data_IF_397836326074
#
_entry.id   IF_397836326074
#
_cell.length_a   1.000
_cell.length_b   1.000
_cell.length_c   1.000
_cell.angle_alpha   90.00
_cell.angle_beta   90.00
_cell.angle_gamma   90.00
#
_symmetry.space_group_name_H-M   'P 1'
#
loop_
_entity.id
_entity.type
_entity.pdbx_description
1 polymer ?
#
# COMPACT_ATOMS: atom_id res chain seq x y z
N UNK A 1 -18.91 -17.08 27.94
CA UNK A 1 -19.40 -15.13 28.95
C UNK A 1 -18.54 -14.62 28.78
N UNK A 2 -18.44 -13.26 28.79
CA UNK A 2 -17.43 -12.06 28.67
C UNK A 2 -17.65 -11.62 29.65
N UNK A 3 -16.72 -11.72 30.85
CA UNK A 3 -16.52 -11.41 31.90
C UNK A 3 -16.69 -9.50 32.27
N UNK A 4 -15.92 -8.68 31.28
CA UNK A 4 -15.74 -7.20 30.88
C UNK A 4 -16.11 -6.52 30.50
N UNK A 5 -16.48 -5.36 30.76
CA UNK A 5 -17.77 -4.32 30.69
C UNK A 5 -16.98 -3.61 29.29
N UNK A 6 -17.86 -3.83 28.42
CA UNK A 6 -17.69 -3.48 26.87
C UNK A 6 -18.10 -1.87 26.59
N UNK A 7 -19.03 -1.39 27.65
CA UNK A 7 -19.09 0.29 27.80
C UNK A 7 -19.50 0.97 29.06
N UNK A 8 -19.22 2.20 28.85
CA UNK A 8 -19.25 3.01 30.63
C UNK A 8 -20.39 4.13 29.80
N UNK A 9 -20.65 4.54 30.96
CA UNK A 9 -21.53 5.43 30.78
C UNK A 9 -20.84 6.92 31.49
N UNK A 10 -21.09 7.91 30.71
CA UNK A 10 -20.65 9.11 30.97
C UNK A 10 -21.29 10.69 30.54
N UNK A 11 -21.42 10.94 31.71
CA UNK A 11 -22.37 12.07 31.03
C UNK A 11 -23.56 12.02 30.26
N UNK A 12 -24.31 11.33 30.02
CA UNK A 12 -25.65 10.45 29.68
C UNK A 12 -25.01 10.28 28.19
N UNK A 13 -24.03 9.92 27.86
CA UNK A 13 -23.24 9.28 26.56
C UNK A 13 -22.45 8.01 27.07
N UNK A 14 -23.25 6.80 26.16
CA UNK A 14 -22.18 5.79 26.05
C UNK A 14 -20.93 5.63 25.17
N UNK A 15 -19.72 5.32 26.10
CA UNK A 15 -18.83 5.49 25.52
C UNK A 15 -18.42 3.87 25.36
N UNK A 16 -17.26 2.97 24.07
CA UNK A 16 -16.88 1.90 24.26
C UNK A 16 -15.61 2.07 25.52
N UNK A 17 -15.64 0.83 26.30
CA UNK A 17 -13.61 0.76 26.87
C UNK A 17 -13.16 0.21 25.69
N UNK A 18 -11.59 -0.09 25.89
CA UNK A 18 -10.89 -0.29 25.20
C UNK A 18 -11.46 -2.20 24.65
N UNK A 19 -11.69 -2.99 26.04
CA UNK A 19 -12.66 -4.50 25.11
C UNK A 19 -13.91 -3.99 24.58
N UNK A 20 -14.57 -2.73 24.72
CA UNK A 20 -15.53 -2.23 23.94
C UNK A 20 -15.43 -2.23 22.57
N UNK A 21 -14.25 -1.34 21.95
CA UNK A 21 -13.90 -1.04 20.89
C UNK A 21 -13.38 -2.41 20.07
N UNK A 22 -12.89 -3.23 20.58
CA UNK A 22 -12.41 -4.43 20.27
C UNK A 22 -13.90 -5.15 19.70
N UNK A 23 -14.79 -4.73 20.68
CA UNK A 23 -15.87 -6.16 20.23
C UNK A 23 -16.49 -5.56 19.05
N UNK A 24 -16.66 -4.34 18.90
CA UNK A 24 -17.80 -3.71 18.36
C UNK A 24 -16.66 -3.56 16.89
N UNK A 25 -15.47 -3.87 16.81
CA UNK A 25 -15.00 -4.44 15.67
C UNK A 25 -15.49 -5.36 15.02
N UNK A 26 -15.10 -6.87 16.04
CA UNK A 26 -15.45 -7.62 15.41
C UNK A 26 -16.78 -7.73 15.53
N UNK A 27 -17.73 -6.86 15.81
CA UNK A 27 -19.05 -7.16 15.82
C UNK A 27 -20.04 -6.67 14.42
N UNK A 28 -19.21 -5.54 14.14
CA UNK A 28 -19.20 -5.08 12.38
C UNK A 28 -18.82 -5.71 11.61
N UNK A 29 -17.63 -6.65 11.86
CA UNK A 29 -17.30 -7.58 10.73
C UNK A 29 -18.00 -8.63 10.61
N UNK A 30 -18.81 -8.90 12.03
CA UNK A 30 -20.08 -10.13 12.08
C UNK A 30 -21.07 -9.63 11.18
N UNK A 31 -21.72 -8.31 11.40
CA UNK A 31 -22.48 -7.90 10.57
C UNK A 31 -22.76 -7.54 9.03
N UNK A 32 -21.04 -7.19 9.01
CA UNK A 32 -20.61 -7.46 7.24
C UNK A 32 -20.75 -8.70 6.45
N UNK A 33 -19.65 -9.87 7.25
CA UNK A 33 -19.91 -10.76 6.80
C UNK A 33 -21.71 -11.21 6.23
N UNK A 34 -22.32 -10.81 7.19
CA UNK A 34 -24.08 -11.80 6.99
C UNK A 34 -24.57 -10.38 6.01
N UNK A 35 -24.52 -9.50 5.94
CA UNK A 35 -24.94 -8.97 4.81
C UNK A 35 -24.16 -9.50 3.57
N UNK A 36 -22.72 -9.96 3.55
CA UNK A 36 -22.46 -10.53 1.96
C UNK A 36 -23.26 -11.45 1.45
N UNK A 37 -22.90 -12.53 3.19
CA UNK A 37 -23.50 -13.88 2.60
C UNK A 37 -24.74 -13.48 2.04
N UNK A 38 -25.62 -12.78 2.60
CA UNK A 38 -27.47 -12.72 2.25
C UNK A 38 -27.07 -12.00 1.20
N UNK A 39 -26.32 -11.50 0.25
CA UNK A 39 -26.03 -10.70 -0.84
C UNK A 39 -25.60 -11.90 -1.60
N UNK A 40 -24.90 -12.55 -1.41
CA UNK A 40 -24.20 -13.72 -2.19
C UNK A 40 -25.21 -14.78 -2.00
N UNK A 41 -25.39 -14.93 -1.72
CA UNK A 41 -27.26 -15.97 -1.59
C UNK A 41 -28.19 -15.65 -2.58
N UNK A 42 -28.45 -14.07 -2.62
CA UNK A 42 -29.29 -13.63 -3.97
C UNK A 42 -28.58 -13.59 -4.95
N UNK A 43 -27.44 -13.19 -5.03
CA UNK A 43 -26.91 -13.33 -6.84
C UNK A 43 -26.73 -15.10 -6.39
N UNK A 44 -26.55 -16.05 -6.31
CA UNK A 44 -26.78 -17.03 -6.62
C UNK A 44 -28.14 -17.53 -7.13
N UNK A 45 -29.30 -16.98 -6.42
CA UNK A 45 -30.40 -17.36 -6.56
C UNK A 45 -31.01 -16.68 -7.65
N UNK A 46 -30.39 -15.44 -7.75
CA UNK A 46 -30.52 -14.63 -9.33
C UNK A 46 -29.73 -14.52 -10.88
N UNK A 47 -28.85 -15.96 -10.53
CA UNK A 47 -27.82 -15.83 -11.77
C UNK A 47 -27.05 -14.69 -11.97
N UNK A 48 -26.83 -13.61 -11.12
CA UNK A 48 -26.32 -12.61 -11.26
C UNK A 48 -25.08 -12.66 -10.17
N UNK A 49 -23.91 -12.62 -10.90
CA UNK A 49 -22.70 -12.90 -10.28
C UNK A 49 -22.04 -11.67 -10.22
N UNK A 50 -20.97 -12.17 -9.08
CA UNK A 50 -20.51 -11.61 -7.90
C UNK A 50 -20.29 -10.26 -7.98
N UNK A 51 -19.57 -8.94 -6.84
CA UNK A 51 -19.02 -8.03 -6.82
C UNK A 51 -17.80 -8.33 -6.45
N UNK A 52 -16.77 -7.77 -6.59
CA UNK A 52 -15.51 -7.60 -6.11
C UNK A 52 -14.76 -6.35 -5.60
N UNK A 53 -14.78 -6.20 -4.36
CA UNK A 53 -13.73 -4.70 -4.11
C UNK A 53 -12.46 -4.91 -3.80
N UNK A 54 -12.01 -4.45 -4.64
CA UNK A 54 -10.10 -3.95 -4.91
C UNK A 54 -9.86 -3.05 -3.81
N UNK A 55 -9.11 -3.05 -3.23
CA UNK A 55 -8.39 -1.32 -2.46
C UNK A 55 -7.16 -1.10 -2.64
N UNK A 56 -6.25 -0.01 -3.27
CA UNK A 56 -5.44 0.02 -3.70
C UNK A 56 -4.47 1.25 -3.33
N UNK A 57 -3.27 1.42 -3.55
CA UNK A 57 -2.60 2.26 -3.08
C UNK A 57 -2.62 3.30 -4.70
N UNK A 58 -2.95 4.71 -4.30
CA UNK A 58 -3.56 5.54 -5.11
C UNK A 58 -2.68 5.76 -6.39
N UNK A 59 -1.20 5.58 -6.23
CA UNK A 59 -0.23 5.34 -7.02
C UNK A 59 -0.27 4.07 -8.38
N UNK A 60 -1.03 3.35 -7.88
CA UNK A 60 -1.33 1.86 -8.95
C UNK A 60 -2.54 1.84 -9.54
N UNK A 61 -3.42 3.56 -8.99
CA UNK A 61 -4.59 3.03 -9.95
C UNK A 61 -4.89 3.14 -11.34
N UNK A 62 -4.03 4.21 -12.05
CA UNK A 62 -3.63 3.75 -13.27
C UNK A 62 -3.38 2.67 -13.83
N UNK A 63 -2.57 2.22 -13.45
CA UNK A 63 -2.23 0.97 -14.06
C UNK A 63 -3.46 -0.57 -13.97
N UNK A 64 -3.61 -0.32 -12.44
CA UNK A 64 -4.83 -0.98 -12.63
C UNK A 64 -6.24 -0.86 -13.31
N UNK A 65 -6.85 0.23 -13.89
CA UNK A 65 -7.69 0.91 -14.57
C UNK A 65 -7.63 0.51 -16.30
N UNK A 66 -5.76 1.16 -16.61
CA UNK A 66 -5.66 0.58 -17.67
C UNK A 66 -5.58 -0.56 -18.38
N UNK A 67 -4.49 -1.70 -17.49
CA UNK A 67 -4.27 -3.09 -17.88
C UNK A 67 -5.02 -4.54 -17.15
N UNK A 68 -5.44 -4.41 -16.11
CA UNK A 68 -6.48 -4.87 -15.20
C UNK A 68 -7.96 -4.31 -15.37
N UNK A 69 -8.52 -3.55 -15.21
CA UNK A 69 -9.81 -3.43 -15.81
C UNK A 69 -10.48 -4.00 -16.86
N UNK A 70 -9.71 -3.32 -17.84
CA UNK A 70 -10.21 -3.90 -19.06
C UNK A 70 -10.40 -5.24 -19.41
N UNK A 71 -8.77 -5.84 -19.21
CA UNK A 71 -8.85 -7.49 -19.04
C UNK A 71 -9.40 -8.14 -18.63
N UNK A 72 -9.75 -8.17 -17.63
CA UNK A 72 -10.79 -8.72 -16.16
C UNK A 72 -12.20 -8.46 -17.15
N UNK A 73 -13.32 -7.21 -16.87
CA UNK A 73 -14.56 -7.13 -17.53
C UNK A 73 -14.56 -7.57 -18.91
N UNK A 74 -13.49 -8.25 -19.73
CA UNK A 74 -13.42 -8.93 -21.50
C UNK A 74 -14.17 -10.30 -20.52
N UNK A 75 -12.81 -10.37 -19.98
CA UNK A 75 -13.20 -12.21 -19.25
C UNK A 75 -14.48 -12.52 -18.43
N UNK A 76 -14.84 -11.60 -17.62
CA UNK A 76 -15.60 -11.76 -16.52
C UNK A 76 -16.98 -10.73 -16.73
N UNK A 77 -17.57 -10.31 -17.65
CA UNK A 77 -18.51 -9.45 -17.72
C UNK A 77 -19.87 -9.40 -17.21
N UNK A 78 -20.22 -10.78 -16.62
CA UNK A 78 -20.87 -10.26 -15.23
C UNK A 78 -20.78 -10.22 -13.91
N UNK A 79 -19.23 -9.80 -13.75
CA UNK A 79 -18.83 -9.28 -12.63
C UNK A 79 -18.46 -7.94 -12.14
N UNK A 80 -18.72 -7.29 -11.54
CA UNK A 80 -18.49 -6.04 -10.94
C UNK A 80 -17.15 -5.83 -10.12
N UNK A 81 -16.63 -4.94 -11.18
CA UNK A 81 -15.30 -4.93 -9.84
C UNK A 81 -15.15 -3.24 -9.50
N UNK A 82 -15.27 -3.14 -8.45
CA UNK A 82 -15.24 -2.06 -7.72
C UNK A 82 -13.82 -1.79 -6.75
N UNK A 83 -13.21 -1.13 -7.62
CA UNK A 83 -11.69 -0.28 -6.93
C UNK A 83 -12.37 1.12 -6.01
N UNK A 84 -11.06 1.05 -5.27
CA UNK A 84 -10.98 2.25 -4.39
C UNK A 84 -9.56 2.74 -4.08
N UNK A 85 -8.91 4.04 -3.54
CA UNK A 85 -8.25 3.88 -3.10
C UNK A 85 -7.89 4.25 -1.71
N UNK A 86 -6.96 4.12 -1.09
CA UNK A 86 -6.55 4.29 0.11
C UNK A 86 -4.96 4.26 0.50
N UNK A 87 -4.50 4.36 1.78
CA UNK A 87 -3.57 4.43 2.41
C UNK A 87 -2.96 2.92 2.84
N UNK A 88 -1.69 2.22 2.89
CA UNK A 88 -1.55 1.22 3.89
C UNK A 88 -2.24 0.69 4.96
N UNK A 89 -2.75 1.59 5.72
CA UNK A 89 -3.31 1.54 7.25
C UNK A 89 -5.29 1.06 6.59
N UNK A 90 -5.45 2.15 5.71
CA UNK A 90 -6.66 2.00 5.45
C UNK A 90 -7.26 0.65 4.37
N UNK A 91 -6.23 -0.05 3.82
CA UNK A 91 -6.53 -0.75 2.82
C UNK A 91 -6.30 -2.08 4.16
N UNK A 92 -5.46 -2.22 4.69
CA UNK A 92 -5.38 -2.90 5.93
C UNK A 92 -6.68 -3.36 6.79
N UNK A 93 -7.61 -1.91 7.20
CA UNK A 93 -8.50 -1.92 7.93
C UNK A 93 -9.57 -2.26 6.79
N UNK A 94 -10.01 -1.66 5.91
CA UNK A 94 -10.88 -2.39 5.05
C UNK A 94 -10.61 -3.67 4.87
N UNK A 95 -9.66 -4.50 4.76
CA UNK A 95 -9.32 -5.93 4.48
C UNK A 95 -9.88 -7.14 6.08
N UNK A 96 -9.57 -6.41 7.14
CA UNK A 96 -9.87 -6.40 8.19
C UNK A 96 -10.89 -6.80 8.31
N UNK A 97 -11.80 -5.74 8.29
CA UNK A 97 -13.04 -5.21 8.86
C UNK A 97 -14.06 -6.00 7.65
N UNK A 98 -13.50 -6.56 5.74
CA UNK A 98 -14.00 -7.46 5.10
C UNK A 98 -14.88 -6.13 4.90
N UNK A 99 -14.72 -4.93 4.32
CA UNK A 99 -14.89 -4.02 3.41
C UNK A 99 -14.21 -4.14 2.02
N UNK A 100 -13.07 -4.60 1.44
CA UNK A 100 -12.38 -4.73 1.03
C UNK A 100 -12.39 -6.63 0.69
N UNK A 101 -11.95 -6.87 -0.45
CA UNK A 101 -11.97 -8.51 -0.86
C UNK A 101 -10.31 -8.71 -1.16
N UNK A 102 -9.55 -7.59 -1.78
CA UNK A 102 -8.72 -7.54 -2.08
C UNK A 102 -8.19 -5.79 -1.57
N UNK A 103 -6.72 -6.37 -1.22
CA UNK A 103 -5.80 -4.88 -1.20
C UNK A 103 -4.43 -5.26 -1.98
N UNK A 104 -3.94 -3.93 -2.66
CA UNK A 104 -2.82 -3.59 -3.07
C UNK A 104 -2.15 -2.60 -2.82
N UNK A 105 -1.01 -2.75 -1.78
CA UNK A 105 -0.16 -1.64 -0.96
C UNK A 105 1.42 -1.99 -1.16
N UNK A 106 2.08 -0.80 -0.21
CA UNK A 106 3.37 -0.92 -0.49
C UNK A 106 3.72 -1.27 1.32
N UNK A 107 4.73 -1.74 0.81
CA UNK A 107 5.25 -1.99 2.82
C UNK A 107 6.87 -2.12 2.92
N UNK A 108 7.20 -2.16 3.30
CA UNK A 108 8.80 -2.34 4.35
C UNK A 108 8.40 -3.70 5.14
N UNK A 109 7.36 -3.78 5.68
CA UNK A 109 7.29 -5.69 6.20
C UNK A 109 7.08 -7.11 4.91
N UNK A 110 7.61 -7.88 4.87
CA UNK A 110 7.07 -8.67 3.97
C UNK A 110 5.65 -9.33 4.06
N UNK A 111 5.36 -9.17 5.62
CA UNK A 111 3.64 -10.13 6.14
C UNK A 111 3.14 -8.99 7.16
N UNK A 112 1.96 -8.91 7.00
CA UNK A 112 0.65 -8.58 8.25
C UNK A 112 0.74 -10.12 8.71
N UNK A 113 0.75 -9.58 10.20
CA UNK A 113 0.25 -10.62 11.07
C UNK A 113 -1.04 -11.56 11.02
N UNK A 114 -2.40 -11.07 10.23
CA UNK A 114 -3.81 -11.73 10.52
C UNK A 114 -3.57 -11.66 8.91
N UNK A 115 -3.58 -11.00 7.75
CA UNK A 115 -4.01 -10.56 6.40
C UNK A 115 -3.12 -12.01 5.60
N UNK A 116 -3.55 -12.71 4.84
CA UNK A 116 -2.43 -13.49 3.70
C UNK A 116 -2.21 -13.31 2.78
N UNK A 117 -0.75 -12.90 2.64
CA UNK A 117 -0.67 -11.59 2.04
C UNK A 117 1.04 -12.56 0.71
N UNK A 118 0.84 -11.79 -0.13
CA UNK A 118 1.95 -12.29 -1.37
C UNK A 118 2.35 -10.98 -2.28
N UNK A 119 3.36 -10.93 -2.28
CA UNK A 119 4.74 -10.10 -2.63
C UNK A 119 4.36 -10.62 -4.16
N UNK A 120 3.97 -9.07 -4.71
CA UNK A 120 3.77 -9.11 -6.01
C UNK A 120 5.49 -8.38 -6.91
N UNK A 121 5.57 -7.76 -6.19
CA UNK A 121 7.27 -7.11 -6.57
C UNK A 121 8.20 -7.04 -5.24
N UNK A 122 9.29 -6.90 -5.45
CA UNK A 122 10.20 -6.18 -4.35
C UNK A 122 11.61 -5.42 -4.75
N UNK A 123 12.17 -4.45 -3.92
CA UNK A 123 13.18 -3.75 -3.99
C UNK A 123 13.48 -3.31 -2.76
N UNK A 124 14.90 -2.44 -3.26
CA UNK A 124 15.67 -2.40 -1.51
C UNK A 124 15.27 -0.72 -1.35
N UNK A 125 15.37 0.20 -1.13
CA UNK A 125 15.42 1.29 -0.39
C UNK A 125 16.98 1.96 -0.25
N UNK A 126 16.99 2.58 -1.27
CA UNK A 126 18.45 2.89 -1.13
C UNK A 126 18.36 4.39 -0.61
N UNK A 127 19.39 4.85 -0.53
CA UNK A 127 20.06 6.40 0.44
C UNK A 127 20.64 6.77 -1.16
N UNK A 128 20.48 8.50 -1.90
CA UNK A 128 20.90 8.79 -3.23
C UNK A 128 21.73 9.75 -2.65
N UNK A 129 23.13 10.43 -3.03
CA UNK A 129 23.46 11.39 -2.80
C UNK A 129 24.18 11.82 -3.87
N UNK A 130 24.45 12.40 -4.70
CA UNK A 130 25.29 13.01 -5.74
C UNK A 130 26.87 13.35 -4.89
N UNK A 131 26.94 13.56 -3.47
CA UNK A 131 27.89 14.02 -2.74
C UNK A 131 28.77 12.59 -1.71
N UNK A 132 29.32 12.49 -1.68
CA UNK A 132 30.25 11.53 -1.12
C UNK A 132 29.63 11.60 1.04
N UNK A 133 29.09 10.60 0.97
CA UNK A 133 28.04 10.67 2.80
C UNK A 133 29.44 11.29 3.35
N UNK A 134 30.30 10.98 3.75
CA UNK A 134 31.99 11.45 4.14
C UNK A 134 32.03 12.93 4.27
N UNK A 135 32.31 13.26 2.92
CA UNK A 135 32.19 14.71 2.36
C UNK A 135 30.89 16.01 3.02
N UNK A 136 30.41 15.40 2.89
CA UNK A 136 28.86 16.44 3.25
C UNK A 136 28.68 16.35 4.71
N UNK A 137 29.04 17.70 5.51
CA UNK A 137 27.95 18.22 6.47
C UNK A 137 26.82 17.94 6.37
N UNK A 138 26.09 16.66 6.94
CA UNK A 138 25.27 16.18 6.97
C UNK A 138 23.76 17.35 7.54
N UNK A 139 24.48 18.34 7.89
CA UNK A 139 23.66 19.57 8.83
C UNK A 139 23.24 20.73 7.59
N UNK A 140 23.58 20.39 6.61
CA UNK A 140 23.14 21.28 5.50
C UNK A 140 22.03 20.47 4.26
N UNK A 141 22.59 19.87 3.93
CA UNK A 141 21.91 18.59 3.17
C UNK A 141 20.11 18.65 2.99
N UNK A 142 19.56 19.42 2.11
CA UNK A 142 18.38 19.11 1.67
C UNK A 142 17.91 17.65 1.13
N UNK A 143 16.91 16.67 2.51
CA UNK A 143 15.72 15.72 1.63
C UNK A 143 15.15 16.19 1.14
N UNK A 144 14.77 15.42 -0.37
CA UNK A 144 13.94 15.59 -0.96
C UNK A 144 13.16 14.08 -1.30
N UNK A 145 12.16 14.55 -0.61
CA UNK A 145 10.73 13.13 -0.69
C UNK A 145 9.55 13.34 -1.31
N UNK A 146 9.18 12.34 -1.63
CA UNK A 146 7.62 12.30 -2.35
C UNK A 146 6.53 12.47 -1.53
N UNK A 147 5.28 13.02 -1.66
CA UNK A 147 4.41 14.14 -1.55
C UNK A 147 3.83 13.15 -0.24
N UNK A 148 3.11 13.56 0.62
CA UNK A 148 2.49 12.46 1.77
C UNK A 148 1.12 11.49 0.89
N UNK A 149 0.72 12.31 0.70
CA UNK A 149 -0.10 11.23 -0.76
C UNK A 149 0.50 9.94 -0.93
N UNK A 150 1.97 9.96 -1.03
CA UNK A 150 2.92 8.63 -1.77
C UNK A 150 2.96 7.76 -0.59
N UNK A 151 2.83 6.36 -0.47
CA UNK A 151 2.95 5.93 0.58
C UNK A 151 4.77 5.49 1.02
N UNK A 152 5.29 6.29 -0.10
CA UNK A 152 6.87 6.40 0.40
C UNK A 152 7.07 7.11 1.77
N UNK A 153 6.49 8.38 1.48
CA UNK A 153 6.59 9.33 2.29
C UNK A 153 6.84 9.12 3.75
N UNK A 154 6.10 8.34 4.27
CA UNK A 154 6.49 7.97 5.90
C UNK A 154 7.59 7.28 6.31
N UNK A 155 8.15 6.30 5.39
CA UNK A 155 9.39 5.46 5.15
C UNK A 155 10.29 6.57 4.95
N UNK A 156 10.45 6.85 3.89
CA UNK A 156 11.55 8.22 3.88
C UNK A 156 11.96 9.30 5.19
N UNK A 157 10.87 9.50 5.48
CA UNK A 157 10.75 10.23 6.93
C UNK A 157 11.40 9.73 8.08
N UNK A 158 10.66 8.18 8.10
CA UNK A 158 11.63 7.30 9.29
C UNK A 158 13.11 7.28 8.85
N UNK A 159 13.52 7.09 7.64
CA UNK A 159 15.15 6.46 7.27
C UNK A 159 16.12 8.26 7.46
N UNK A 160 14.73 9.34 6.60
CA UNK A 160 15.98 10.23 6.83
C UNK A 160 16.24 10.33 8.37
N UNK A 161 15.16 10.59 9.39
CA UNK A 161 15.56 10.52 11.19
C UNK A 161 16.63 9.74 11.49
N UNK A 162 17.20 8.63 11.14
CA UNK A 162 18.27 7.55 11.26
C UNK A 162 19.28 8.05 10.71
N UNK A 163 19.36 8.57 9.26
CA UNK A 163 20.69 8.92 8.97
C UNK A 163 20.98 10.32 8.87
N UNK A 164 20.06 11.44 8.99
CA UNK A 164 20.47 13.19 9.43
C UNK A 164 19.34 13.38 10.23
N UNK A 165 19.06 13.08 11.20
CA UNK A 165 18.21 13.95 12.67
C UNK A 165 18.16 15.14 11.99
N UNK A 166 19.84 16.13 11.75
CA UNK A 166 19.05 17.52 11.40
C UNK A 166 18.88 17.82 10.46
N UNK A 167 18.34 17.41 9.13
CA UNK A 167 17.85 17.81 8.27
C UNK A 167 16.23 18.32 8.35
N UNK A 168 16.44 19.68 8.32
CA UNK A 168 15.17 20.39 8.72
C UNK A 168 14.42 20.76 7.51
N UNK A 169 14.86 19.91 6.41
CA UNK A 169 14.14 20.75 5.35
C UNK A 169 13.96 20.39 4.07
N UNK A 170 12.74 19.76 4.03
CA UNK A 170 12.62 18.64 2.86
C UNK A 170 11.93 19.76 1.77
N UNK A 171 11.73 19.07 0.77
CA UNK A 171 11.42 19.54 -0.48
C UNK A 171 10.22 18.56 -0.93
N UNK A 172 9.09 18.28 -1.30
CA UNK A 172 8.54 17.59 -1.10
C UNK A 172 8.06 17.31 -2.94
N UNK A 173 8.47 16.75 -3.75
CA UNK A 173 7.81 16.62 -5.38
C UNK A 173 7.91 15.02 -5.84
N UNK A 174 7.39 15.03 -6.89
CA UNK A 174 6.82 13.72 -7.59
C UNK A 174 8.53 13.14 -7.65
N UNK A 175 8.82 11.70 -7.83
CA UNK A 175 9.92 10.94 -8.17
C UNK A 175 9.98 11.68 -9.82
N UNK A 176 9.96 12.06 -10.92
CA UNK A 176 10.49 12.15 -11.75
C UNK A 176 10.88 13.72 -11.50
N UNK A 177 10.53 14.41 -11.08
CA UNK A 177 11.35 16.27 -10.64
C UNK A 177 12.26 15.74 -9.64
N UNK A 178 12.34 14.37 -8.40
CA UNK A 178 13.26 14.41 -7.36
C UNK A 178 14.58 13.64 -8.68
N UNK A 179 14.31 12.90 -9.00
CA UNK A 179 15.49 12.55 -10.26
C UNK A 179 16.09 13.91 -11.37
N UNK A 180 15.29 14.63 -12.14
CA UNK A 180 15.49 15.65 -12.58
C UNK A 180 16.53 16.80 -11.79
N UNK A 181 15.85 17.12 -10.67
CA UNK A 181 16.54 17.55 -9.87
C UNK A 181 17.94 16.98 -9.07
N UNK A 182 18.27 15.98 -8.79
CA UNK A 182 19.41 15.24 -8.64
C UNK A 182 20.92 15.15 -9.87
N UNK A 183 20.08 15.30 -10.70
CA UNK A 183 20.63 14.93 -12.15
C UNK A 183 21.63 16.85 -12.99
N UNK A 184 20.24 17.23 -12.46
CA UNK A 184 20.95 18.95 -12.92
C UNK A 184 21.57 19.62 -11.86
N UNK A 185 21.03 19.39 -10.69
CA UNK A 185 22.16 20.58 -9.59
C UNK A 185 22.93 20.14 -8.63
N UNK A 186 22.99 18.09 -9.01
CA UNK A 186 23.79 17.73 -8.06
C UNK A 186 23.70 17.92 -6.37
N UNK A 187 22.28 18.61 -5.90
CA UNK A 187 22.52 18.77 -4.42
C UNK A 187 21.33 18.59 -3.92
N UNK A 188 20.83 17.67 -2.87
CA UNK A 188 19.71 17.56 -2.57
C UNK A 188 20.02 15.13 -2.30
N UNK A 189 19.35 15.07 -1.58
CA UNK A 189 19.54 13.78 -0.86
C UNK A 189 17.93 12.89 -1.15
N UNK A 190 17.81 11.79 -1.72
CA UNK A 190 16.50 10.87 -1.48
C UNK A 190 16.66 9.62 -1.16
N UNK A 191 15.99 9.20 -0.53
CA UNK A 191 15.58 7.34 -0.64
C UNK A 191 14.40 7.44 -1.44
N UNK A 192 14.87 6.53 -2.15
CA UNK A 192 13.86 5.72 -3.50
C UNK A 192 14.20 4.47 -3.90
N UNK A 193 13.42 3.58 -4.08
CA UNK A 193 13.50 2.05 -4.50
C UNK A 193 14.89 2.07 -5.48
N UNK A 194 16.06 0.83 -5.09
CA UNK A 194 17.38 0.87 -5.76
C UNK A 194 16.67 1.31 -7.42
N UNK A 195 16.26 0.31 -8.09
CA UNK A 195 15.84 -0.12 -9.42
C UNK A 195 15.42 1.31 -10.52
N UNK A 196 14.77 2.27 -9.69
CA UNK A 196 14.62 3.09 -10.10
C UNK A 196 15.80 3.86 -10.81
N UNK A 197 17.15 4.09 -9.79
CA UNK A 197 18.47 4.55 -9.88
C UNK A 197 19.24 3.93 -11.49
N UNK A 198 18.84 2.27 -12.10
CA UNK A 198 19.64 1.65 -12.74
C UNK A 198 20.57 2.11 -13.96
N UNK A 199 19.83 3.11 -14.45
CA UNK A 199 20.45 4.03 -15.64
C UNK A 199 21.03 5.55 -15.09
N UNK A 200 20.92 5.70 -13.80
CA UNK A 200 21.22 6.75 -13.50
C UNK A 200 22.75 7.11 -13.03
N UNK A 201 23.48 7.80 -12.88
CA UNK A 201 25.66 7.73 -12.50
C UNK A 201 25.43 8.65 -11.46
N UNK A 202 24.19 8.30 -9.92
CA UNK A 202 24.51 8.93 -8.76
C UNK A 202 25.29 7.77 -7.88
N UNK A 203 25.47 8.29 -6.75
CA UNK A 203 26.20 7.71 -5.28
C UNK A 203 25.20 7.57 -5.02
N UNK A 204 25.01 5.84 -4.70
CA UNK A 204 23.42 5.28 -4.34
C UNK A 204 24.54 4.06 -3.10
N UNK A 205 23.38 4.41 -2.06
CA UNK A 205 24.13 3.66 -0.71
C UNK A 205 23.23 2.75 -0.31
N UNK A 206 23.30 1.43 0.05
CA UNK A 206 22.36 0.62 0.65
C UNK A 206 22.47 1.03 2.36
N UNK A 207 21.45 0.67 2.99
CA UNK A 207 21.18 0.85 4.25
C UNK A 207 21.67 -0.63 4.98
N UNK A 208 22.23 -0.58 6.23
CA UNK A 208 22.59 -1.93 7.10
C UNK A 208 21.79 -1.61 8.34
N UNK A 209 20.99 -2.73 8.56
CA UNK A 209 20.74 -3.69 7.16
C UNK A 209 20.07 -3.03 5.97
N UNK A 210 19.55 -3.88 5.14
CA UNK A 210 19.00 -3.25 3.79
C UNK A 210 17.76 -3.48 4.23
N UNK A 211 16.81 -1.92 3.70
CA UNK A 211 15.41 -1.98 3.82
C UNK A 211 14.82 -2.41 2.72
N UNK A 212 14.21 -3.72 2.94
CA UNK A 212 13.41 -3.93 1.65
C UNK A 212 12.09 -2.67 1.82
N UNK A 213 11.76 -3.32 0.37
CA UNK A 213 10.06 -2.24 -0.10
C UNK A 213 9.37 -3.04 -1.10
N UNK A 214 8.73 -3.72 -0.87
CA UNK A 214 7.51 -4.67 -1.26
C UNK A 214 6.43 -3.99 -1.73
N UNK A 215 5.69 -4.49 -2.68
CA UNK A 215 4.33 -4.27 -3.50
C UNK A 215 3.75 -5.23 -3.09
N UNK A 216 2.86 -5.55 -2.34
CA UNK A 216 2.10 -6.34 -1.81
C UNK A 216 0.21 -6.80 -1.89
N UNK A 217 -0.06 -7.40 -2.72
CA UNK A 217 -1.58 -8.34 -2.52
C UNK A 217 -1.81 -8.91 -1.23
N UNK A 218 -2.36 -8.45 -0.79
CA UNK A 218 -3.24 -9.29 0.45
C UNK A 218 -4.68 -9.43 0.85
N UNK A 219 -5.57 -10.58 1.25
CA UNK A 219 -6.60 -10.72 1.59
C UNK A 219 -6.85 -11.07 2.79
N UNK A 220 -8.14 -11.44 3.50
CA UNK A 220 -8.54 -11.82 4.66
C UNK A 220 -8.41 -13.72 4.86
N UNK A 221 -7.91 -14.59 5.93
CA UNK A 221 -7.48 -16.04 5.47
C UNK A 221 -8.91 -16.43 5.60
N UNK A 222 -9.96 -15.78 6.31
CA UNK A 222 -11.18 -16.81 6.54
C UNK A 222 -12.37 -16.27 5.19
N UNK A 223 -11.92 -15.14 4.43
CA UNK A 223 -12.92 -15.40 3.27
C UNK A 223 -13.04 -16.01 2.33
N UNK A 224 -13.86 -17.08 2.22
CA UNK A 224 -14.12 -17.61 0.92
C UNK A 224 -14.24 -16.96 -0.05
N UNK A 225 -13.29 -16.99 -1.03
CA UNK A 225 -12.94 -16.30 -2.51
C UNK A 225 -13.67 -17.35 -3.87
N UNK A 226 -15.00 -16.28 -4.38
CA UNK A 226 -15.15 -17.35 -5.77
C UNK A 226 -14.07 -17.55 -6.52
N UNK A 227 -14.33 -18.80 -7.49
CA UNK A 227 -12.65 -18.91 -8.38
C UNK A 227 -12.59 -17.94 -9.19
N UNK A 228 -13.36 -17.08 -9.82
CA UNK A 228 -13.47 -16.12 -10.58
C UNK A 228 -11.96 -15.17 -9.84
N UNK A 229 -12.03 -14.90 -8.74
CA UNK A 229 -11.16 -14.32 -8.32
C UNK A 229 -9.88 -14.63 -8.22
N UNK A 230 -9.40 -16.20 -8.66
CA UNK A 230 -7.90 -16.62 -8.88
C UNK A 230 -7.35 -16.22 -10.11
N UNK A 231 -8.54 -15.62 -11.40
CA UNK A 231 -7.97 -14.90 -12.66
C UNK A 231 -7.44 -13.41 -12.23
N UNK A 232 -8.37 -13.30 -11.15
CA UNK A 232 -8.05 -11.75 -11.09
C UNK A 232 -6.64 -11.89 -10.29
N UNK A 233 -5.93 -12.46 -9.24
CA UNK A 233 -4.96 -12.49 -8.55
C UNK A 233 -3.80 -12.94 -9.35
N UNK A 234 -4.03 -14.05 -10.40
CA UNK A 234 -3.15 -13.97 -11.87
C UNK A 234 -3.00 -13.01 -12.38
N UNK A 235 -4.01 -12.13 -13.15
CA UNK A 235 -4.04 -11.20 -13.81
C UNK A 235 -2.98 -9.96 -13.00
N UNK A 236 -3.35 -9.72 -11.51
CA UNK A 236 -2.85 -8.76 -10.92
C UNK A 236 -1.37 -9.31 -10.87
N UNK A 237 -0.88 -10.25 -10.04
CA UNK A 237 0.79 -10.95 -10.67
C UNK A 237 1.11 -10.60 -11.66
N UNK A 238 0.55 -11.26 -12.66
CA UNK A 238 1.11 -11.15 -13.98
C UNK A 238 1.66 -9.05 -14.66
N UNK A 239 0.48 -8.31 -14.39
CA UNK A 239 0.64 -6.89 -14.09
C UNK A 239 1.95 -6.12 -13.55
N UNK A 240 1.79 -7.30 -12.32
CA UNK A 240 2.74 -6.46 -11.26
C UNK A 240 4.12 -6.93 -11.24
N UNK A 241 4.21 -8.27 -11.35
CA UNK A 241 6.02 -8.94 -11.20
C UNK A 241 7.11 -8.15 -11.19
N UNK A 242 7.40 -7.32 -12.41
CA UNK A 242 8.25 -6.14 -12.66
C UNK A 242 7.86 -4.91 -12.49
N UNK A 243 7.25 -4.31 -11.44
CA UNK A 243 6.65 -3.21 -11.01
C UNK A 243 7.96 -2.05 -10.99
N UNK A 244 8.89 -2.37 -10.19
CA UNK A 244 10.22 -1.72 -10.10
C UNK A 244 10.97 -1.29 -11.36
N UNK A 245 10.80 -2.50 -11.80
CA UNK A 245 11.79 -2.51 -13.20
C UNK A 245 10.88 -1.17 -14.72
N UNK A 246 9.63 -1.14 -14.16
CA UNK A 246 9.12 -0.28 -15.20
C UNK A 246 8.30 1.08 -14.20
N UNK A 247 9.21 1.45 -13.57
CA UNK A 247 8.77 2.60 -12.73
C UNK A 247 8.86 3.73 -13.59
N UNK A 248 9.77 4.29 -14.78
CA UNK A 248 10.30 5.46 -15.37
C UNK A 248 8.38 5.80 -16.04
N UNK A 249 8.24 4.67 -16.57
CA UNK A 249 7.15 4.62 -17.41
C UNK A 249 5.94 4.68 -16.59
N UNK A 250 5.81 4.50 -15.67
CA UNK A 250 4.41 4.21 -14.74
C UNK A 250 4.33 6.12 -14.48
N UNK A 251 5.10 6.84 -14.62
CA UNK A 251 5.04 8.51 -14.21
C UNK A 251 5.66 9.70 -15.03
N UNK A 252 5.47 8.54 -15.95
CA UNK A 252 6.04 9.58 -18.08
C UNK A 252 4.50 10.28 -18.08
#
# INVERSE_FOLDING_TARGET
>A
MLCTKLFTREHNTLLPTNAGKVFVNFARNILQIEAEMSEHIKAYQQGHEGSIYLQCDPSLIHIIQTQIVSTFQEQHPDIQLHITCGNREQIQEALLNASADYGIYFSCEEEHPILDSRILDEDELVYCSKNDIASCSLESAKAMMVPQTNALHREQERLFQQICPACVSSICEAIPSILHFLEKNGIGNTILPSKIFADTPNDIHSFTPPQGYFLIMAHHPIRAMPPVTRDLENLLYDTFETYFEHYEEVFS
#
